data_IF_095809575075
#
_entry.id   IF_095809575075
#
_cell.length_a   1.000
_cell.length_b   1.000
_cell.length_c   1.000
_cell.angle_alpha   90.00
_cell.angle_beta   90.00
_cell.angle_gamma   90.00
#
_symmetry.space_group_name_H-M   'P 1'
#
loop_
_entity.id
_entity.type
_entity.pdbx_description
1 polymer ?
#
# COMPACT_ATOMS: atom_id res chain seq x y z
N UNK A 1 29.89 -20.88 22.12
CA UNK A 1 29.38 -20.57 21.00
C UNK A 1 29.57 -21.97 20.26
N UNK A 2 29.28 -21.86 18.74
CA UNK A 2 28.85 -23.07 17.79
C UNK A 2 29.96 -23.63 17.40
N UNK A 3 31.04 -22.20 17.32
CA UNK A 3 32.41 -22.82 17.88
C UNK A 3 33.72 -23.27 19.22
N UNK A 4 32.72 -23.66 20.16
CA UNK A 4 33.17 -23.97 21.22
C UNK A 4 32.31 -25.58 21.61
N UNK A 5 31.05 -25.56 20.95
CA UNK A 5 30.18 -26.29 20.98
C UNK A 5 31.12 -27.88 20.76
N UNK A 6 31.32 -29.07 21.50
CA UNK A 6 31.75 -30.28 21.41
C UNK A 6 31.21 -31.05 20.11
N UNK A 7 29.97 -31.04 20.09
CA UNK A 7 29.25 -32.14 19.14
C UNK A 7 29.07 -31.56 17.48
N UNK A 8 29.88 -29.93 17.08
CA UNK A 8 29.73 -29.67 16.27
C UNK A 8 30.89 -29.07 16.13
N UNK A 9 31.00 -28.91 14.26
CA UNK A 9 32.29 -28.72 13.83
C UNK A 9 32.00 -28.04 12.66
N UNK A 10 32.37 -26.50 12.67
CA UNK A 10 32.23 -25.79 11.31
C UNK A 10 32.85 -25.97 10.44
N UNK A 11 32.47 -26.29 9.22
CA UNK A 11 33.64 -26.52 7.81
C UNK A 11 33.04 -25.77 6.83
N UNK A 12 33.61 -25.82 5.78
CA UNK A 12 33.19 -24.88 4.61
C UNK A 12 32.56 -26.39 3.71
N UNK A 13 31.84 -26.29 2.84
CA UNK A 13 30.98 -27.01 1.83
C UNK A 13 32.66 -27.93 1.06
N UNK A 14 33.63 -27.36 1.02
CA UNK A 14 34.63 -28.02 -0.06
C UNK A 14 35.61 -29.08 1.07
N UNK A 15 35.60 -28.48 1.86
CA UNK A 15 36.22 -30.08 3.48
C UNK A 15 34.64 -30.67 3.42
N UNK A 16 33.10 -30.67 3.66
CA UNK A 16 32.71 -31.38 4.04
C UNK A 16 32.24 -32.62 2.63
N UNK A 17 32.79 -32.29 1.30
CA UNK A 17 32.68 -33.05 0.61
C UNK A 17 33.96 -33.63 0.28
N UNK A 18 35.11 -33.53 0.73
CA UNK A 18 36.26 -34.07 0.83
C UNK A 18 36.08 -35.52 2.21
N UNK A 19 35.60 -34.69 3.27
CA UNK A 19 35.49 -35.86 4.37
C UNK A 19 34.32 -36.79 3.86
N UNK A 20 32.94 -36.64 3.26
CA UNK A 20 32.05 -37.47 3.63
C UNK A 20 32.41 -38.56 2.51
N UNK A 21 33.19 -38.55 1.31
CA UNK A 21 33.28 -39.99 0.66
C UNK A 21 32.44 -39.55 -0.63
N UNK A 22 32.47 -41.19 -1.46
CA UNK A 22 31.80 -40.90 -2.61
C UNK A 22 30.31 -40.55 -1.91
N UNK A 23 29.58 -39.53 -3.22
CA UNK A 23 27.91 -39.80 -3.06
C UNK A 23 27.06 -40.88 -3.29
N UNK A 24 26.46 -40.77 -3.18
CA UNK A 24 25.25 -41.44 -3.31
C UNK A 24 24.76 -41.30 -4.26
N UNK A 25 23.87 -42.09 -5.64
CA UNK A 25 23.25 -41.34 -6.37
C UNK A 25 21.78 -41.44 -6.67
N UNK A 26 21.91 -39.84 -6.72
CA UNK A 26 20.51 -39.77 -6.49
C UNK A 26 20.16 -39.52 -8.30
N UNK A 27 18.94 -41.13 -8.46
CA UNK A 27 18.56 -41.13 -10.15
C UNK A 27 17.79 -39.93 -10.99
N UNK A 28 17.08 -38.96 -9.62
CA UNK A 28 16.19 -38.30 -10.35
C UNK A 28 16.39 -36.91 -9.77
N UNK A 29 16.25 -35.71 -9.98
CA UNK A 29 16.01 -34.61 -9.64
C UNK A 29 14.69 -33.74 -10.19
N UNK A 30 13.60 -33.72 -9.57
CA UNK A 30 12.58 -32.94 -10.05
C UNK A 30 12.63 -31.54 -10.27
N UNK A 31 12.37 -30.67 -11.23
CA UNK A 31 12.42 -29.40 -11.45
C UNK A 31 11.50 -28.46 -9.86
N UNK A 32 12.18 -27.40 -9.68
CA UNK A 32 11.71 -26.56 -8.04
C UNK A 32 12.67 -25.86 -7.84
N UNK A 33 11.93 -25.18 -6.94
CA UNK A 33 12.90 -24.32 -6.35
C UNK A 33 12.87 -24.71 -4.52
N UNK A 34 13.75 -24.29 -4.00
CA UNK A 34 13.68 -24.21 -2.54
C UNK A 34 12.30 -24.04 -1.88
N UNK A 35 11.76 -23.09 -2.22
CA UNK A 35 10.19 -22.06 -1.93
C UNK A 35 9.48 -23.54 -2.67
N UNK A 36 8.41 -23.85 -1.92
CA UNK A 36 7.25 -24.78 -2.62
C UNK A 36 7.44 -25.72 -3.10
N UNK A 37 8.93 -26.25 -3.62
CA UNK A 37 9.37 -27.21 -4.55
C UNK A 37 8.55 -27.01 -5.80
N UNK A 38 8.43 -25.47 -6.44
CA UNK A 38 7.96 -25.02 -7.72
C UNK A 38 8.41 -23.62 -8.24
N UNK A 39 8.17 -22.82 -8.90
CA UNK A 39 8.60 -21.92 -9.83
C UNK A 39 7.43 -20.69 -9.27
N UNK A 40 6.45 -20.62 -8.47
CA UNK A 40 5.65 -19.75 -8.45
C UNK A 40 5.71 -18.42 -8.11
N UNK A 41 6.53 -18.35 -7.28
CA UNK A 41 7.85 -17.46 -6.92
C UNK A 41 8.10 -16.19 -8.22
N UNK A 42 8.28 -16.26 -9.28
CA UNK A 42 9.42 -16.19 -10.24
C UNK A 42 8.37 -16.14 -11.78
N UNK A 43 7.16 -17.06 -11.73
CA UNK A 43 6.59 -17.17 -12.81
C UNK A 43 5.25 -17.79 -12.80
N UNK A 44 4.03 -17.20 -13.67
CA UNK A 44 2.85 -17.90 -13.53
C UNK A 44 1.66 -16.63 -13.24
N UNK A 45 2.01 -15.32 -12.62
CA UNK A 45 0.74 -14.18 -12.34
C UNK A 45 0.99 -13.78 -13.55
N UNK A 46 0.20 -12.44 -13.86
CA UNK A 46 -0.07 -11.84 -15.25
C UNK A 46 1.70 -11.30 -15.55
N UNK A 47 1.91 -10.47 -13.98
CA UNK A 47 3.00 -8.99 -14.39
C UNK A 47 4.14 -10.23 -14.40
N UNK A 48 4.36 -11.37 -13.68
CA UNK A 48 5.84 -12.56 -14.49
C UNK A 48 5.66 -12.76 -15.66
N UNK A 49 4.39 -13.16 -16.14
CA UNK A 49 4.46 -13.88 -17.57
C UNK A 49 4.81 -12.40 -18.37
N UNK A 50 4.07 -11.29 -18.16
CA UNK A 50 4.79 -10.31 -18.88
C UNK A 50 6.34 -9.63 -18.44
N UNK A 51 6.59 -9.46 -17.63
CA UNK A 51 8.20 -9.50 -17.51
C UNK A 51 9.09 -10.70 -18.35
N UNK A 52 9.05 -11.53 -18.70
CA UNK A 52 9.08 -12.54 -19.16
C UNK A 52 9.15 -12.54 -20.61
N UNK A 53 8.06 -12.33 -21.01
CA UNK A 53 7.43 -11.83 -22.90
C UNK A 53 8.50 -11.35 -23.00
N UNK A 54 8.62 -9.53 -22.31
CA UNK A 54 9.79 -8.43 -22.43
C UNK A 54 11.23 -9.00 -22.77
N UNK A 55 11.27 -9.82 -21.78
CA UNK A 55 12.99 -10.09 -21.65
C UNK A 55 12.61 -11.00 -22.87
N UNK A 56 12.30 -12.04 -23.28
CA UNK A 56 12.24 -12.99 -24.46
C UNK A 56 12.63 -12.17 -26.19
N UNK A 57 11.31 -10.79 -26.07
CA UNK A 57 11.44 -10.28 -27.06
C UNK A 57 12.76 -9.34 -27.35
N UNK A 58 13.37 -8.82 -26.09
CA UNK A 58 14.51 -8.04 -25.86
C UNK A 58 15.85 -9.30 -26.49
N UNK A 59 15.26 -10.65 -25.83
CA UNK A 59 16.87 -11.50 -26.64
C UNK A 59 16.75 -11.99 -27.77
N UNK A 60 15.32 -12.45 -27.79
CA UNK A 60 15.04 -12.51 -30.05
C UNK A 60 15.91 -10.98 -30.84
N UNK A 61 15.33 -9.71 -30.42
CA UNK A 61 15.48 -8.99 -31.02
C UNK A 61 17.09 -8.84 -30.63
N UNK A 62 18.10 -8.96 -29.71
CA UNK A 62 19.69 -8.78 -29.92
C UNK A 62 19.89 -10.54 -30.79
N UNK A 63 19.73 -11.45 -30.54
CA UNK A 63 19.89 -12.53 -31.34
C UNK A 63 19.82 -12.42 -33.03
N UNK A 64 18.35 -11.44 -33.26
CA UNK A 64 18.55 -10.88 -34.82
C UNK A 64 19.46 -10.22 -35.40
N UNK A 65 20.01 -9.06 -34.39
CA UNK A 65 20.85 -8.15 -34.90
C UNK A 65 22.15 -8.02 -34.47
N UNK A 66 22.42 -9.25 -33.93
CA UNK A 66 24.21 -9.09 -33.02
C UNK A 66 25.07 -9.31 -34.24
N UNK A 67 24.85 -10.06 -35.27
CA UNK A 67 25.82 -10.02 -36.64
C UNK A 67 26.36 -9.08 -36.96
N UNK A 68 25.37 -7.49 -37.31
CA UNK A 68 25.03 -6.38 -37.73
C UNK A 68 25.77 -5.37 -37.14
N UNK A 69 25.57 -5.73 -35.88
CA UNK A 69 25.92 -4.40 -34.83
C UNK A 69 27.85 -4.53 -34.57
N UNK A 70 28.07 -2.93 -34.65
CA UNK A 70 29.43 -3.39 -34.17
C UNK A 70 29.98 -4.06 -32.71
N UNK A 71 31.07 -4.44 -32.32
CA UNK A 71 31.83 -4.91 -31.07
C UNK A 71 30.85 -4.29 -30.05
N UNK A 72 31.26 -2.86 -29.50
CA UNK A 72 30.69 -2.12 -28.27
C UNK A 72 29.42 -1.85 -28.05
N UNK A 73 28.54 -2.02 -29.30
CA UNK A 73 26.83 -2.24 -29.53
C UNK A 73 26.53 -3.61 -28.88
N UNK A 74 27.05 -4.83 -29.12
CA UNK A 74 26.70 -5.83 -29.11
C UNK A 74 27.27 -6.17 -27.59
N UNK A 75 29.02 -5.69 -27.01
CA UNK A 75 28.70 -5.78 -25.48
C UNK A 75 27.96 -5.19 -24.78
N UNK A 76 27.40 -3.78 -24.99
CA UNK A 76 26.83 -3.31 -24.40
C UNK A 76 24.99 -3.69 -23.81
N UNK A 77 24.61 -4.23 -25.33
CA UNK A 77 23.43 -4.77 -25.46
C UNK A 77 23.33 -6.12 -24.35
N UNK A 78 24.70 -6.74 -24.55
CA UNK A 78 24.46 -8.28 -23.87
C UNK A 78 24.73 -7.99 -22.56
N UNK A 79 25.59 -6.89 -21.95
CA UNK A 79 24.93 -6.46 -20.49
C UNK A 79 23.95 -6.35 -19.97
N UNK A 80 22.87 -4.95 -20.92
CA UNK A 80 21.96 -4.79 -20.47
C UNK A 80 21.07 -6.30 -20.14
N UNK A 81 20.92 -7.16 -21.24
CA UNK A 81 20.08 -8.38 -20.88
C UNK A 81 20.94 -9.13 -20.08
N UNK A 82 21.74 -9.35 -19.71
CA UNK A 82 22.28 -9.93 -18.78
C UNK A 82 21.69 -9.30 -17.07
N UNK A 83 22.14 -7.97 -16.90
CA UNK A 83 21.15 -7.31 -16.03
C UNK A 83 19.98 -7.74 -15.61
N UNK A 84 19.03 -7.88 -17.17
CA UNK A 84 17.84 -7.77 -17.22
C UNK A 84 17.37 -9.33 -16.90
N UNK A 85 18.62 -10.26 -16.86
CA UNK A 85 18.08 -12.04 -16.30
C UNK A 85 18.13 -11.89 -15.05
N UNK A 86 18.71 -11.04 -14.03
CA UNK A 86 18.32 -11.06 -12.67
C UNK A 86 17.18 -11.43 -12.19
N UNK A 87 16.97 -12.81 -11.50
CA UNK A 87 16.08 -13.08 -10.59
C UNK A 87 15.39 -12.34 -9.67
N UNK A 88 15.73 -11.28 -9.33
CA UNK A 88 15.18 -10.26 -8.22
C UNK A 88 14.44 -9.76 -9.02
N UNK A 89 14.36 -9.28 -10.73
CA UNK A 89 13.05 -8.41 -10.74
C UNK A 89 12.29 -8.77 -10.93
N UNK A 90 11.65 -10.61 -11.06
CA UNK A 90 10.50 -11.45 -11.56
C UNK A 90 10.43 -11.77 -10.16
N UNK A 91 11.03 -11.39 -8.72
CA UNK A 91 10.32 -11.91 -7.31
C UNK A 91 9.51 -10.69 -7.20
N UNK A 92 10.06 -9.50 -7.50
CA UNK A 92 9.04 -8.23 -7.23
C UNK A 92 7.72 -8.11 -8.20
N UNK A 93 7.38 -8.96 -9.26
CA UNK A 93 6.43 -9.37 -9.99
C UNK A 93 5.11 -10.11 -9.24
N UNK A 94 4.17 -10.39 -9.42
CA UNK A 94 3.22 -11.48 -8.68
C UNK A 94 2.56 -11.48 -7.37
N UNK A 95 1.70 -11.61 -6.97
CA UNK A 95 0.99 -11.57 -5.90
C UNK A 95 1.92 -11.61 -4.59
N UNK A 96 2.77 -12.44 -4.47
CA UNK A 96 3.78 -13.31 -2.79
C UNK A 96 4.28 -12.02 -2.89
N UNK A 97 4.63 -11.46 -3.51
CA UNK A 97 6.21 -10.34 -3.13
C UNK A 97 5.59 -8.49 -3.24
N UNK A 98 5.62 -8.01 -2.06
CA UNK A 98 5.96 -6.04 -2.95
C UNK A 98 6.79 -5.46 -1.57
N UNK A 99 7.28 -4.85 -2.51
CA UNK A 99 7.74 -3.64 -1.74
C UNK A 99 7.46 -1.68 -2.11
N UNK A 100 7.52 -0.78 -1.23
CA UNK A 100 7.45 0.40 -1.31
C UNK A 100 7.77 1.31 -2.73
N UNK A 101 8.75 0.24 -3.46
CA UNK A 101 9.85 0.47 -4.15
C UNK A 101 9.90 0.04 -5.58
N UNK A 102 8.48 -0.93 -5.43
CA UNK A 102 7.87 -1.47 -6.63
C UNK A 102 8.12 -0.85 -7.90
N UNK A 103 7.41 0.81 -8.27
CA UNK A 103 7.41 1.08 -9.34
C UNK A 103 8.95 2.01 -9.61
N UNK A 104 9.63 1.92 -8.73
CA UNK A 104 10.88 2.11 -9.40
C UNK A 104 12.04 0.52 -10.05
N UNK A 105 11.62 -0.27 -9.44
CA UNK A 105 12.04 -1.84 -9.87
C UNK A 105 11.89 -1.73 -10.87
N UNK A 106 10.46 -1.92 -11.25
CA UNK A 106 9.85 -2.32 -12.63
C UNK A 106 10.29 -1.29 -13.29
N UNK A 107 10.53 0.20 -13.09
CA UNK A 107 10.67 1.14 -13.93
C UNK A 107 12.81 0.75 -14.65
N UNK A 108 13.28 0.37 -13.81
CA UNK A 108 14.68 -0.05 -13.75
C UNK A 108 14.79 -0.86 -15.10
N UNK A 109 13.73 -1.67 -14.44
CA UNK A 109 13.95 -3.20 -15.14
C UNK A 109 13.01 -3.11 -16.87
N UNK A 110 12.32 -1.99 -16.67
CA UNK A 110 12.07 -2.09 -18.18
C UNK A 110 13.24 -1.03 -19.46
N UNK A 111 13.85 -0.41 -18.05
CA UNK A 111 14.98 0.65 -18.31
C UNK A 111 16.08 -0.39 -19.82
N UNK A 112 16.39 -1.05 -18.67
CA UNK A 112 17.40 -2.26 -19.37
C UNK A 112 16.90 -2.78 -20.29
N UNK A 113 15.57 -3.46 -20.52
CA UNK A 113 15.10 -4.12 -21.49
C UNK A 113 15.19 -3.33 -22.90
N UNK A 114 14.63 -1.84 -22.55
CA UNK A 114 14.58 -0.42 -23.44
C UNK A 114 16.09 -0.18 -23.81
N UNK A 115 17.22 -0.44 -23.31
CA UNK A 115 18.56 -0.39 -23.60
C UNK A 115 19.10 -0.90 -24.35
N UNK A 116 18.33 -2.07 -24.79
CA UNK A 116 18.77 -3.66 -25.49
C UNK A 116 19.01 -2.82 -26.80
N UNK A 117 17.60 -2.40 -27.38
CA UNK A 117 16.99 -2.05 -28.31
C UNK A 117 18.29 0.00 -28.88
N UNK A 118 18.54 0.43 -27.98
CA UNK A 118 19.12 1.77 -28.10
C UNK A 118 20.73 1.31 -28.19
N UNK A 119 20.67 0.25 -27.27
CA UNK A 119 22.33 0.09 -27.54
C UNK A 119 22.72 -0.32 -29.03
N UNK A 120 21.86 -1.12 -29.36
CA UNK A 120 21.92 -1.53 -31.14
C UNK A 120 20.97 -0.54 -31.55
N UNK A 121 20.89 0.88 -32.09
CA UNK A 121 20.38 2.00 -32.82
C UNK A 121 19.42 1.67 -32.98
N UNK A 122 18.07 1.51 -32.39
CA UNK A 122 16.86 1.07 -32.93
C UNK A 122 15.98 1.69 -31.62
N UNK A 123 15.06 2.06 -31.72
CA UNK A 123 13.53 2.59 -31.20
C UNK A 123 13.13 1.31 -30.47
N UNK A 124 12.91 1.54 -28.54
CA UNK A 124 12.93 0.62 -28.12
C UNK A 124 10.61 0.59 -29.04
N UNK A 125 10.52 -0.68 -27.89
CA UNK A 125 8.80 -1.19 -28.34
C UNK A 125 7.97 -0.37 -27.35
N UNK A 126 6.85 0.66 -27.85
CA UNK A 126 6.17 1.38 -26.78
C UNK A 126 5.42 0.45 -25.66
N UNK A 127 5.42 -0.95 -25.67
CA UNK A 127 4.88 -1.73 -24.29
C UNK A 127 5.92 -1.26 -23.10
N UNK A 128 7.26 -1.26 -23.30
CA UNK A 128 8.31 -1.12 -22.37
C UNK A 128 7.60 0.49 -21.85
N UNK A 129 7.17 1.46 -22.08
CA UNK A 129 6.76 2.44 -21.44
C UNK A 129 5.41 2.22 -20.35
N UNK A 130 4.80 1.30 -21.04
CA UNK A 130 3.97 0.71 -19.83
C UNK A 130 4.40 0.42 -18.65
N UNK A 131 3.94 0.39 -17.50
CA UNK A 131 4.52 -0.46 -16.21
C UNK A 131 4.28 -1.55 -16.22
N UNK A 132 5.01 -2.75 -15.63
CA UNK A 132 4.66 -4.24 -15.83
C UNK A 132 3.69 -4.20 -13.83
N UNK A 133 4.27 -3.79 -12.81
CA UNK A 133 3.86 -3.50 -12.12
C UNK A 133 2.69 -2.86 -11.50
N UNK A 134 1.39 -3.70 -11.17
CA UNK A 134 0.40 -2.86 -10.61
C UNK A 134 0.63 -2.32 -9.44
N UNK A 135 0.20 -0.77 -8.88
CA UNK A 135 0.11 -0.62 -7.88
C UNK A 135 -0.26 -1.47 -6.58
N UNK A 136 0.22 -2.27 -5.87
CA UNK A 136 -0.42 -2.72 -4.90
C UNK A 136 0.05 -2.33 -3.25
N UNK A 137 -1.17 -1.88 -2.97
CA UNK A 137 -0.94 -1.02 -1.72
C UNK A 137 -1.49 -2.23 -0.92
N UNK A 138 -0.83 -2.85 0.04
CA UNK A 138 -1.05 -4.14 1.25
C UNK A 138 -1.86 -2.96 2.35
N UNK A 139 -3.22 -3.64 2.01
CA UNK A 139 -3.96 -3.16 2.81
C UNK A 139 -4.93 -3.79 3.94
N UNK A 140 -4.82 -3.66 4.93
CA UNK A 140 -5.95 -4.59 5.70
C UNK A 140 -7.49 -4.11 6.13
N UNK A 141 -8.37 -4.61 5.06
CA UNK A 141 -9.48 -3.48 4.80
C UNK A 141 -10.70 -4.68 5.44
N UNK A 142 -11.08 -4.17 6.24
CA UNK A 142 -12.48 -5.41 7.11
C UNK A 142 -14.12 -4.18 6.88
N UNK A 143 -14.76 -5.01 6.47
CA UNK A 143 -16.41 -4.20 6.46
C UNK A 143 -16.87 -3.87 7.63
N UNK A 144 -17.55 -3.19 8.07
CA UNK A 144 -18.54 -2.77 9.65
C UNK A 144 -19.24 -3.95 9.12
N UNK A 145 -19.47 -4.82 10.46
CA UNK A 145 -19.99 -6.17 10.99
C UNK A 145 -21.22 -6.24 11.77
N UNK A 146 -21.34 -4.78 12.83
CA UNK A 146 -22.41 -4.67 13.84
C UNK A 146 -22.72 -3.09 14.04
N UNK A 147 -23.81 -2.58 13.96
CA UNK A 147 -24.26 -1.73 14.17
C UNK A 147 -23.41 -0.67 15.42
N UNK A 148 -22.54 0.40 15.19
CA UNK A 148 -21.68 1.55 16.58
C UNK A 148 -21.94 2.28 17.24
N UNK A 149 -21.62 1.94 18.70
CA UNK A 149 -22.58 3.17 19.36
C UNK A 149 -20.67 3.53 20.54
N UNK A 150 -20.55 4.13 19.88
CA UNK A 150 -19.17 5.13 20.32
C UNK A 150 -19.35 6.03 21.58
N UNK A 151 -18.86 6.11 22.60
CA UNK A 151 -18.88 7.70 23.19
C UNK A 151 -17.65 8.26 22.24
N UNK A 152 -18.05 9.65 21.68
CA UNK A 152 -17.05 10.49 21.49
C UNK A 152 -16.68 11.33 22.26
N UNK A 153 -15.35 10.86 23.08
CA UNK A 153 -14.48 11.62 23.67
C UNK A 153 -12.77 11.73 23.44
N UNK A 154 -12.58 10.85 22.42
CA UNK A 154 -11.48 11.20 22.11
C UNK A 154 -10.13 9.70 22.46
N UNK A 155 -11.07 9.28 23.20
CA UNK A 155 -10.15 7.85 23.54
C UNK A 155 -10.89 6.69 22.98
N UNK A 156 -10.59 5.16 23.20
CA UNK A 156 -10.85 4.10 23.23
C UNK A 156 -11.36 3.82 24.99
N UNK A 157 -12.22 4.54 25.19
CA UNK A 157 -12.99 4.43 27.07
C UNK A 157 -13.10 2.99 27.64
N UNK A 158 -14.15 2.54 25.98
CA UNK A 158 -14.20 1.25 26.74
C UNK A 158 -13.98 0.00 25.41
N UNK A 159 -13.44 -1.23 25.70
CA UNK A 159 -13.03 -1.98 24.52
C UNK A 159 -14.77 -2.64 23.63
N UNK A 160 -15.51 -2.23 23.64
CA UNK A 160 -16.61 -2.73 22.86
C UNK A 160 -17.08 -2.00 22.49
N UNK A 161 -16.54 -0.51 22.69
CA UNK A 161 -17.57 0.79 21.18
C UNK A 161 -17.03 0.48 20.06
N UNK A 162 -16.15 -0.14 19.24
CA UNK A 162 -15.69 -0.09 18.31
C UNK A 162 -16.13 -1.49 17.95
N UNK A 163 -16.39 -2.68 18.44
CA UNK A 163 -16.64 -3.70 17.78
C UNK A 163 -17.35 -3.81 17.12
N UNK A 164 -17.08 -4.71 16.21
CA UNK A 164 -17.48 -4.81 14.49
C UNK A 164 -17.58 -3.86 13.74
N UNK A 165 -16.79 -2.44 14.36
CA UNK A 165 -16.50 -1.62 13.52
C UNK A 165 -15.90 -2.02 11.95
N UNK A 166 -15.54 -1.54 10.44
CA UNK A 166 -14.93 -1.86 9.59
C UNK A 166 -13.25 -1.23 10.15
N UNK A 167 -12.33 -1.84 9.77
CA UNK A 167 -11.04 -1.49 9.67
C UNK A 167 -10.66 -1.33 8.14
N UNK A 168 -9.69 0.36 8.40
CA UNK A 168 -9.10 0.30 6.69
C UNK A 168 -7.65 0.64 7.41
N UNK A 169 -6.31 -0.28 7.48
CA UNK A 169 -5.32 0.15 7.82
C UNK A 169 -4.15 0.21 6.63
N UNK A 170 -3.70 1.11 6.08
CA UNK A 170 -2.34 0.11 5.07
C UNK A 170 -1.18 -0.13 6.00
N UNK A 171 -0.63 -1.42 5.00
CA UNK A 171 0.57 -1.35 6.42
C UNK A 171 1.82 -1.04 5.01
N UNK A 172 2.27 -0.07 6.22
CA UNK A 172 3.33 0.58 6.00
C UNK A 172 4.28 0.12 6.50
N UNK A 173 5.30 -0.59 5.97
CA UNK A 173 6.66 -0.52 6.31
C UNK A 173 7.63 0.53 5.63
N UNK A 174 8.45 0.74 6.97
CA UNK A 174 9.34 1.74 6.76
C UNK A 174 9.95 2.36 5.46
N UNK A 175 9.97 3.06 4.57
CA UNK A 175 10.50 3.37 3.63
C UNK A 175 11.89 4.19 3.84
N UNK A 176 13.07 3.36 3.82
CA UNK A 176 14.23 3.94 3.99
C UNK A 176 14.39 4.84 2.89
N UNK A 177 14.73 6.69 2.83
CA UNK A 177 14.16 7.53 1.84
C UNK A 177 13.49 8.09 1.37
N UNK A 178 13.25 9.25 1.77
CA UNK A 178 11.92 10.10 1.40
C UNK A 178 10.83 10.13 1.11
N UNK A 179 9.98 9.54 1.51
CA UNK A 179 8.35 9.42 1.74
C UNK A 179 8.35 10.68 2.71
N UNK A 180 7.83 11.76 2.50
CA UNK A 180 6.80 12.58 3.47
C UNK A 180 6.19 11.43 4.23
N UNK A 181 6.06 11.62 6.09
CA UNK A 181 5.97 10.71 6.58
C UNK A 181 4.09 10.72 7.07
N UNK A 182 3.69 9.61 7.13
CA UNK A 182 2.43 9.73 6.85
C UNK A 182 1.56 9.96 8.38
N UNK A 183 0.53 10.89 8.06
CA UNK A 183 -0.07 11.45 10.11
C UNK A 183 -1.07 10.36 10.48
N UNK A 184 -1.77 9.66 9.01
CA UNK A 184 -2.63 8.66 9.23
C UNK A 184 -2.00 7.28 9.31
N UNK A 185 -2.65 6.30 10.31
CA UNK A 185 -2.51 5.15 10.90
C UNK A 185 -3.28 4.22 10.30
N UNK A 186 -4.55 4.43 10.79
CA UNK A 186 -5.56 3.38 10.35
C UNK A 186 -7.19 4.27 11.25
N UNK A 187 -8.05 4.18 9.82
CA UNK A 187 -9.58 4.48 10.42
C UNK A 187 -10.22 3.52 11.01
N UNK A 188 -11.19 3.18 11.51
CA UNK A 188 -12.56 2.19 12.33
C UNK A 188 -13.41 3.20 11.88
N UNK A 189 -14.95 2.39 11.27
CA UNK A 189 -15.47 2.39 10.66
C UNK A 189 -16.82 2.25 10.50
N UNK A 190 -17.91 2.61 10.50
CA UNK A 190 -19.47 1.66 10.46
C UNK A 190 -20.50 3.02 10.67
N UNK A 191 -21.45 2.67 11.90
CA UNK A 191 -22.83 3.54 11.45
C UNK A 191 -24.07 2.73 12.54
N UNK A 192 -24.82 3.59 12.96
CA UNK A 192 -26.09 3.21 13.21
C UNK A 192 -27.24 3.28 12.26
N UNK A 193 -28.48 3.20 12.85
CA UNK A 193 -29.48 4.15 12.01
C UNK A 193 -29.76 5.18 11.47
N UNK A 194 -28.81 6.31 12.54
CA UNK A 194 -29.30 7.68 12.43
C UNK A 194 -27.88 8.47 12.12
N UNK A 195 -26.27 7.55 12.84
CA UNK A 195 -25.06 8.06 12.74
C UNK A 195 -24.05 7.68 11.85
N UNK A 196 -23.29 7.98 11.10
CA UNK A 196 -21.83 7.47 10.73
C UNK A 196 -20.84 8.16 11.53
N UNK A 197 -20.18 7.03 12.02
CA UNK A 197 -19.23 7.00 13.00
C UNK A 197 -17.70 6.65 12.52
N UNK A 198 -16.87 7.38 12.76
CA UNK A 198 -15.32 7.38 12.02
C UNK A 198 -14.18 7.60 13.45
N UNK A 199 -13.62 6.76 13.70
CA UNK A 199 -12.38 6.88 14.53
C UNK A 199 -10.86 7.15 13.04
N UNK A 200 -10.10 7.73 13.63
CA UNK A 200 -8.62 8.13 12.77
C UNK A 200 -7.89 8.09 14.10
N UNK A 201 -7.06 7.11 13.92
CA UNK A 201 -5.80 6.73 14.77
C UNK A 201 -4.52 7.48 13.55
N UNK A 202 -4.18 8.01 14.24
CA UNK A 202 -2.34 9.05 13.87
C UNK A 202 -0.89 7.93 14.18
N UNK A 203 -0.19 8.28 13.21
CA UNK A 203 1.25 7.30 13.60
C UNK A 203 2.24 8.37 14.89
N UNK A 204 1.97 10.19 14.76
CA UNK A 204 2.42 10.97 15.41
C UNK A 204 1.26 12.10 15.71
N UNK A 205 0.50 11.57 16.88
CA UNK A 205 -0.67 12.88 17.13
C UNK A 205 -0.17 14.38 16.73
N UNK A 206 -0.38 14.51 15.30
CA UNK A 206 -0.76 15.87 14.90
C UNK A 206 0.20 17.13 15.13
N UNK A 207 1.26 16.39 14.98
CA UNK A 207 2.21 17.35 14.64
C UNK A 207 2.78 18.39 16.08
N UNK A 208 2.51 18.66 16.76
CA UNK A 208 3.00 19.90 17.49
C UNK A 208 1.92 21.25 17.34
N UNK A 209 0.95 21.26 15.65
CA UNK A 209 0.18 22.40 15.54
C UNK A 209 -0.93 21.91 15.08
N UNK A 210 -2.02 21.06 16.16
CA UNK A 210 -2.96 21.08 15.30
C UNK A 210 -4.19 21.92 14.08
N UNK A 211 -3.62 23.24 14.60
CA UNK A 211 -4.27 24.89 13.75
C UNK A 211 -4.00 24.53 12.47
N UNK A 212 -2.85 23.63 11.66
CA UNK A 212 -2.48 23.55 10.49
C UNK A 212 -3.01 22.46 9.91
N UNK A 213 -4.07 21.67 10.21
CA UNK A 213 -4.48 20.35 10.11
C UNK A 213 -5.83 20.71 9.51
N UNK A 214 -6.64 20.13 8.64
CA UNK A 214 -7.92 19.96 8.74
C UNK A 214 -8.26 18.45 7.81
N UNK A 215 -9.11 17.86 8.21
CA UNK A 215 -9.48 16.47 7.41
C UNK A 215 -10.68 16.71 6.82
N UNK A 216 -10.77 16.70 5.85
CA UNK A 216 -11.89 16.57 4.61
C UNK A 216 -12.31 15.29 4.55
N UNK A 217 -13.73 14.93 5.22
CA UNK A 217 -14.61 13.55 5.62
C UNK A 217 -15.25 13.41 3.24
N UNK A 218 -14.87 12.95 2.48
CA UNK A 218 -15.93 13.05 1.40
C UNK A 218 -17.05 12.06 1.59
N UNK A 219 -18.13 12.04 0.70
CA UNK A 219 -19.25 11.26 0.98
C UNK A 219 -19.56 10.65 -0.73
N UNK A 220 -20.06 9.80 -1.14
CA UNK A 220 -20.98 9.54 -2.20
C UNK A 220 -22.22 9.29 -2.23
N UNK A 221 -23.19 10.45 -2.85
CA UNK A 221 -24.41 10.38 -2.76
C UNK A 221 -24.70 11.14 -1.35
N UNK A 222 -24.00 11.27 -0.87
CA UNK A 222 -24.34 12.79 -0.07
C UNK A 222 -24.93 14.12 -0.75
N UNK A 223 -26.12 14.45 0.54
CA UNK A 223 -26.76 16.01 -0.39
C UNK A 223 -25.33 17.07 0.15
N UNK A 224 -24.75 17.04 1.08
CA UNK A 224 -23.40 18.04 1.06
C UNK A 224 -22.38 16.89 0.56
N UNK A 225 -21.26 17.06 -0.12
CA UNK A 225 -20.42 16.19 -1.05
C UNK A 225 -19.37 16.37 0.10
N UNK A 226 -19.05 16.81 1.18
CA UNK A 226 -18.27 16.51 2.07
C UNK A 226 -18.29 17.43 3.34
N UNK A 227 -17.34 16.92 4.50
CA UNK A 227 -17.54 18.05 6.24
C UNK A 227 -16.21 17.84 6.05
N UNK A 228 -15.68 19.51 6.69
CA UNK A 228 -13.88 19.94 7.12
C UNK A 228 -14.69 19.58 8.26
N UNK A 229 -13.33 18.86 9.36
CA UNK A 229 -13.08 18.80 10.18
C UNK A 229 -11.79 19.65 10.85
N UNK A 230 -11.74 20.71 11.74
CA UNK A 230 -10.40 21.87 12.13
C UNK A 230 -10.10 21.82 13.45
N UNK A 231 -9.38 21.63 13.80
CA UNK A 231 -8.81 21.89 15.05
C UNK A 231 -7.93 22.91 15.42
N UNK A 232 -8.35 23.52 16.53
CA UNK A 232 -8.18 24.42 17.40
C UNK A 232 -7.25 24.46 19.03
N UNK A 233 -6.52 24.95 19.30
CA UNK A 233 -5.81 24.46 20.63
C UNK A 233 -5.89 26.32 21.42
N UNK A 234 -7.22 25.89 22.25
CA UNK A 234 -7.07 27.63 22.85
C UNK A 234 -6.85 27.91 24.11
N UNK A 235 -5.54 26.69 24.37
CA UNK A 235 -4.62 27.08 25.44
C UNK A 235 -3.81 25.77 25.34
N UNK A 236 -2.57 26.25 26.16
CA UNK A 236 -1.27 25.24 26.08
C UNK A 236 -1.73 23.86 27.07
N UNK A 237 -2.86 23.92 27.95
CA UNK A 237 -3.48 22.92 28.98
C UNK A 237 -4.78 22.47 28.55
N UNK A 238 -5.40 23.18 27.53
CA UNK A 238 -6.97 23.19 26.99
C UNK A 238 -6.56 21.73 26.04
N UNK A 239 -7.71 20.90 26.32
CA UNK A 239 -8.35 20.19 24.93
C UNK A 239 -8.01 20.92 23.91
N UNK A 240 -8.15 20.40 22.89
CA UNK A 240 -8.10 20.56 21.57
C UNK A 240 -9.60 20.34 21.22
N UNK A 241 -10.14 21.69 20.51
CA UNK A 241 -11.87 22.31 20.22
C UNK A 241 -11.58 21.45 18.28
N UNK A 242 -12.52 20.51 18.48
CA UNK A 242 -12.97 20.23 16.85
C UNK A 242 -13.88 20.54 16.54
N UNK A 243 -13.98 21.25 15.16
CA UNK A 243 -14.92 21.77 14.65
C UNK A 243 -15.31 21.46 13.39
N UNK A 244 -16.74 21.41 13.02
CA UNK A 244 -16.95 20.23 11.82
C UNK A 244 -18.13 21.16 11.34
N UNK A 245 -17.41 21.26 10.31
CA UNK A 245 -18.30 22.13 8.74
C UNK A 245 -18.90 21.76 7.65
N UNK A 246 -20.28 21.58 7.04
CA UNK A 246 -20.21 21.24 5.66
C UNK A 246 -19.19 22.33 4.79
N UNK A 247 -18.45 21.30 3.82
CA UNK A 247 -17.26 21.96 2.84
C UNK A 247 -18.46 23.07 2.04
N UNK A 248 -20.04 22.46 1.25
CA UNK A 248 -20.68 23.11 0.25
C UNK A 248 -22.24 23.11 1.13
N UNK A 249 -23.19 23.98 0.71
CA UNK A 249 -24.55 23.56 1.41
C UNK A 249 -24.71 24.24 2.47
N UNK A 250 -26.15 24.63 3.02
CA UNK A 250 -26.87 24.79 3.83
C UNK A 250 -27.24 23.27 4.04
N UNK A 251 -26.86 23.11 5.50
CA UNK A 251 -27.50 21.87 6.38
C UNK A 251 -28.69 22.28 7.16
N UNK A 252 -30.01 21.52 6.59
CA UNK A 252 -31.27 21.23 7.35
C UNK A 252 -31.02 21.06 8.80
N UNK A 253 -30.86 21.81 9.66
CA UNK A 253 -30.97 21.71 11.19
C UNK A 253 -31.97 22.11 12.01
N UNK A 254 -32.70 21.30 12.47
CA UNK A 254 -33.04 21.48 13.81
C UNK A 254 -32.60 20.21 15.16
N UNK A 255 -31.71 20.00 14.80
CA UNK A 255 -30.38 19.11 15.53
C UNK A 255 -29.23 19.44 15.40
N UNK A 256 -28.16 18.66 16.12
CA UNK A 256 -27.40 19.01 16.24
C UNK A 256 -26.34 17.48 14.87
N UNK A 257 -25.86 18.70 14.10
CA UNK A 257 -25.01 18.05 12.91
C UNK A 257 -23.83 16.74 13.33
N UNK A 258 -23.49 17.08 14.42
CA UNK A 258 -21.87 16.25 14.80
C UNK A 258 -21.43 16.56 15.68
N UNK A 259 -20.65 15.65 16.12
CA UNK A 259 -19.37 15.80 17.50
C UNK A 259 -18.07 15.07 16.77
N UNK A 260 -17.41 15.98 17.51
CA UNK A 260 -15.75 15.27 17.46
C UNK A 260 -14.95 15.63 18.54
N UNK A 261 -14.23 14.49 19.33
CA UNK A 261 -13.16 14.53 20.12
C UNK A 261 -11.64 14.47 19.61
N UNK A 262 -10.91 14.82 19.59
CA UNK A 262 -9.66 14.62 19.79
C UNK A 262 -8.58 14.30 21.27
N UNK A 263 -8.31 13.24 21.10
CA UNK A 263 -8.00 13.02 22.19
C UNK A 263 -6.58 12.15 22.14
N UNK A 264 -6.31 10.52 22.40
CA UNK A 264 -5.45 9.91 21.71
C UNK A 264 -5.59 9.25 20.25
N UNK A 265 -6.78 9.73 20.00
CA UNK A 265 -7.78 9.29 18.94
C UNK A 265 -8.56 10.66 18.56
N UNK A 266 -8.89 10.49 17.51
CA UNK A 266 -9.89 11.45 16.80
C UNK A 266 -11.04 10.19 16.57
N UNK A 267 -12.04 10.62 17.12
CA UNK A 267 -13.78 10.77 17.03
C UNK A 267 -14.87 11.34 16.34
N UNK A 268 -15.43 10.69 15.52
CA UNK A 268 -16.47 11.69 14.92
C UNK A 268 -17.67 11.09 14.86
N UNK A 269 -18.75 11.63 15.23
CA UNK A 269 -20.29 11.25 14.66
C UNK A 269 -20.54 12.09 14.46
N UNK A 270 -21.17 11.59 12.57
CA UNK A 270 -21.99 12.70 11.79
C UNK A 270 -23.56 12.30 11.70
N UNK A 271 -24.87 13.62 11.84
CA UNK A 271 -25.88 12.45 11.58
C UNK A 271 -25.95 12.18 10.07
N UNK A 272 -26.74 11.34 9.57
CA UNK A 272 -26.83 10.60 8.10
C UNK A 272 -27.86 11.59 7.50
N UNK A 273 -28.87 11.98 8.09
CA UNK A 273 -29.88 12.65 7.90
C UNK A 273 -29.77 14.08 7.53
N UNK A 274 -28.72 14.96 8.44
CA UNK A 274 -28.06 15.73 8.44
C UNK A 274 -27.18 16.08 6.92
N UNK A 275 -26.49 15.23 6.88
CA UNK A 275 -25.52 15.35 5.81
C UNK A 275 -26.71 14.63 4.23
N UNK A 276 -27.91 14.44 4.78
CA UNK A 276 -28.85 13.59 3.45
C UNK A 276 -28.09 12.54 2.66
N UNK A 277 -27.90 11.82 3.88
CA UNK A 277 -27.43 10.42 3.83
C UNK A 277 -28.36 9.35 3.75
N UNK A 278 -29.17 8.10 2.57
CA UNK A 278 -29.47 7.34 2.92
C UNK A 278 -29.92 6.81 4.31
N UNK A 279 -30.83 6.39 5.41
CA UNK A 279 -30.71 5.25 6.34
C UNK A 279 -30.64 3.92 6.01
N UNK A 280 -31.30 3.63 4.74
CA UNK A 280 -31.57 2.34 3.86
C UNK A 280 -30.65 1.80 3.00
N UNK A 281 -29.69 2.95 2.89
CA UNK A 281 -28.82 2.55 1.71
C UNK A 281 -27.24 3.01 1.90
N UNK A 282 -26.62 1.70 1.36
CA UNK A 282 -24.94 2.39 1.44
C UNK A 282 -24.56 3.44 0.93
N UNK A 283 -23.55 3.77 1.64
CA UNK A 283 -22.51 5.00 0.77
C UNK A 283 -21.39 5.15 0.76
N UNK A 284 -20.44 5.43 0.30
CA UNK A 284 -18.97 5.35 0.05
C UNK A 284 -18.59 6.94 1.21
N UNK A 285 -17.22 6.68 1.51
CA UNK A 285 -16.19 7.55 2.16
C UNK A 285 -15.17 7.74 1.30
N UNK A 286 -14.46 8.92 2.23
CA UNK A 286 -12.79 9.12 2.02
C UNK A 286 -12.70 10.15 3.02
N UNK A 287 -11.22 9.97 3.39
CA UNK A 287 -10.61 10.83 4.76
C UNK A 287 -9.24 11.46 4.02
N UNK A 288 -9.45 12.48 3.32
CA UNK A 288 -8.41 13.21 3.28
C UNK A 288 -7.58 14.33 3.86
N UNK A 289 -6.07 14.60 4.80
CA UNK A 289 -5.73 15.54 5.47
C UNK A 289 -5.20 16.42 4.54
N UNK A 290 -5.31 17.63 4.90
CA UNK A 290 -4.66 18.79 4.32
C UNK A 290 -4.15 19.77 5.41
N UNK A 291 -3.04 20.11 4.67
CA UNK A 291 -1.78 21.27 5.92
C UNK A 291 -1.89 22.09 5.25
N UNK A 292 -2.01 23.48 5.47
CA UNK A 292 -1.54 24.49 4.81
C UNK A 292 -2.62 24.35 3.88
N UNK A 293 -3.83 23.89 3.67
CA UNK A 293 -4.70 24.02 2.41
C UNK A 293 -4.27 23.13 1.37
N UNK A 294 -3.15 22.48 1.40
CA UNK A 294 -3.11 21.61 0.26
C UNK A 294 -3.36 19.93 0.82
N UNK A 295 -3.56 19.13 -0.11
CA UNK A 295 -4.06 17.81 0.71
C UNK A 295 -2.79 16.95 0.61
N UNK A 296 -2.15 16.29 1.61
CA UNK A 296 -1.08 15.94 1.96
C UNK A 296 -0.97 13.92 1.92
N UNK A 297 -2.36 13.86 2.40
CA UNK A 297 -2.54 12.28 2.32
C UNK A 297 -4.62 11.81 2.34
N UNK A 298 -4.80 10.62 1.64
CA UNK A 298 -5.78 9.97 1.48
C UNK A 298 -6.25 9.15 1.72
N UNK A 299 -7.17 8.33 3.06
CA UNK A 299 -7.18 7.16 2.97
C UNK A 299 -8.89 7.03 2.42
N UNK A 300 -9.39 5.70 1.62
CA UNK A 300 -8.07 4.58 1.61
C UNK A 300 -7.25 5.08 0.22
N UNK A 301 -5.81 4.02 -0.03
CA UNK A 301 -5.05 4.88 -0.91
C UNK A 301 -5.49 4.35 -2.30
N UNK A 302 -6.85 4.04 -2.24
CA UNK A 302 -7.23 4.04 -3.92
C UNK A 302 -8.64 4.28 -3.31
N UNK A 303 -9.52 4.64 -4.40
CA UNK A 303 -11.00 4.88 -4.56
C UNK A 303 -11.82 5.14 -3.30
N UNK A 304 -12.79 4.45 -2.64
CA UNK A 304 -13.70 4.63 -1.63
C UNK A 304 -13.59 3.47 -0.42
N UNK A 305 -14.27 3.87 0.66
CA UNK A 305 -14.94 2.99 1.52
C UNK A 305 -15.97 2.82 1.59
N UNK A 306 -16.77 1.82 1.52
CA UNK A 306 -17.92 1.49 1.47
C UNK A 306 -18.73 0.91 3.04
N UNK A 307 -19.72 2.15 3.09
CA UNK A 307 -20.11 1.69 4.61
C UNK A 307 -21.57 1.04 4.36
N UNK A 308 -21.83 -0.49 4.71
CA UNK A 308 -23.08 -1.05 4.43
C UNK A 308 -23.99 -0.36 5.47
N UNK A 309 -25.17 -0.72 5.43
CA UNK A 309 -26.57 -1.20 6.19
C UNK A 309 -26.21 -2.05 7.22
N UNK A 310 -26.09 -1.43 8.69
CA UNK A 310 -26.05 -3.07 9.68
C UNK A 310 -27.10 -4.35 9.58
N UNK A 311 -26.35 -5.40 9.43
CA UNK A 311 -27.62 -6.43 9.53
C UNK A 311 -28.52 -6.60 10.58
#
# INVERSE_FOLDING_TARGET
MLSEDPLLECVTVSEALERHGPAEELPRIAPGSWINANFDIWIGAEEDNQAWDHLSDARDFFAAHEKTASPAQRALALEEILVAEGSDWNWWYGPEHSTANDPDFDALYRSHLANVYRALGYRPPEALAQPIARLRHRVTSILPEAALFPRIDGVVSNYFEWMGAGLYSPIQRAAAMHGQPTLLRQLYYGRDAENFYLRVDFHDPAGGSPDNIKLRIGFRGAASPAVIVSFARPGPEKAIACEIRPEEGVLALAAPLAEAALGRILEIRLSLRAMGLGTELPFDFQVTVWQNNLPIETLPLEGWLAVPVPA
#
